data_IF_159485915886
#
_entry.id   IF_159485915886
#
_cell.length_a   1.000
_cell.length_b   1.000
_cell.length_c   1.000
_cell.angle_alpha   90.00
_cell.angle_beta   90.00
_cell.angle_gamma   90.00
#
_symmetry.space_group_name_H-M   'P 1'
#
loop_
_entity.id
_entity.type
_entity.pdbx_description
1 polymer ?
#
# COMPACT_ATOMS: atom_id res chain seq x y z
N UNK A 1 -14.15 -16.36 5.27
CA UNK A 1 -13.84 -15.38 4.81
C UNK A 1 -13.16 -14.33 6.21
N UNK A 2 -11.39 -14.27 6.17
CA UNK A 2 -11.05 -13.61 7.35
C UNK A 2 -10.36 -12.63 6.86
N UNK A 3 -9.90 -11.60 7.34
CA UNK A 3 -8.93 -10.14 7.41
C UNK A 3 -8.28 -9.77 8.54
N UNK A 4 -7.73 -9.13 7.68
CA UNK A 4 -6.77 -8.69 9.06
C UNK A 4 -5.64 -8.17 8.44
N UNK A 5 -5.11 -7.01 9.21
CA UNK A 5 -4.75 -5.34 8.77
C UNK A 5 -2.90 -5.19 9.57
N UNK A 6 -2.13 -4.41 9.23
CA UNK A 6 -1.49 -4.02 9.76
C UNK A 6 -1.05 -2.83 9.09
N UNK A 7 -0.55 -1.61 10.13
CA UNK A 7 0.01 -0.09 10.06
C UNK A 7 1.28 -0.20 10.25
N UNK A 8 1.74 1.19 9.79
CA UNK A 8 3.18 1.40 9.68
C UNK A 8 3.36 2.71 9.32
N UNK A 9 3.98 3.70 9.67
CA UNK A 9 4.37 5.06 9.73
C UNK A 9 5.46 5.91 8.87
N UNK A 10 5.86 6.30 7.98
CA UNK A 10 6.75 6.86 7.45
C UNK A 10 6.83 8.19 7.32
N UNK A 11 7.89 9.35 7.31
CA UNK A 11 8.31 10.54 7.09
C UNK A 11 8.25 10.96 5.63
N UNK A 12 7.77 11.59 4.85
CA UNK A 12 8.65 11.98 3.47
C UNK A 12 7.91 13.33 3.07
N UNK A 13 9.10 14.13 2.31
CA UNK A 13 8.37 15.08 1.18
C UNK A 13 7.73 14.68 0.41
N UNK A 14 7.12 15.54 -0.34
CA UNK A 14 6.76 15.47 -1.96
C UNK A 14 6.40 16.94 -2.09
N UNK A 15 5.95 17.06 -3.70
CA UNK A 15 5.12 18.05 -4.42
C UNK A 15 4.42 17.37 -5.32
N UNK A 16 3.23 17.98 -5.61
CA UNK A 16 2.37 17.65 -6.46
C UNK A 16 2.39 18.14 -7.76
N UNK A 17 2.87 17.82 -8.89
CA UNK A 17 2.79 18.31 -10.36
C UNK A 17 1.79 18.84 -10.63
N UNK A 18 1.88 19.88 -11.32
CA UNK A 18 0.65 20.35 -12.53
C UNK A 18 -0.53 20.61 -11.24
N UNK A 19 -0.37 21.05 -9.97
CA UNK A 19 -1.84 21.07 -9.22
C UNK A 19 -1.45 22.71 -9.01
N UNK A 20 -2.62 23.59 -9.06
CA UNK A 20 -2.03 25.16 -8.86
C UNK A 20 -2.82 24.70 -7.63
N UNK A 21 -1.61 24.83 -6.51
CA UNK A 21 -2.23 25.40 -4.97
C UNK A 21 -1.07 25.38 -3.96
N UNK A 22 -1.07 25.25 -2.97
CA UNK A 22 -0.07 24.97 -1.88
C UNK A 22 0.78 23.84 -2.14
N UNK A 23 -0.17 22.55 -2.71
CA UNK A 23 0.66 21.38 -2.79
C UNK A 23 1.24 21.38 -3.73
N UNK A 24 1.68 22.46 -4.84
CA UNK A 24 2.68 22.21 -5.38
C UNK A 24 4.55 22.32 -5.08
N UNK A 25 3.96 23.58 -3.81
CA UNK A 25 5.09 23.22 -3.29
C UNK A 25 5.61 22.49 -2.11
N UNK A 26 7.50 22.20 -2.42
CA UNK A 26 7.73 21.00 -1.58
C UNK A 26 6.85 21.00 -0.19
N UNK A 27 6.54 19.67 0.64
CA UNK A 27 5.76 19.87 1.90
C UNK A 27 6.00 18.41 2.48
N UNK A 28 5.99 18.31 3.37
CA UNK A 28 6.09 17.10 3.87
C UNK A 28 5.24 16.51 5.07
N UNK A 29 5.26 15.17 5.32
CA UNK A 29 3.42 14.51 6.20
C UNK A 29 4.56 13.38 6.74
N UNK A 30 3.80 13.28 8.14
CA UNK A 30 3.80 11.33 8.64
C UNK A 30 2.90 10.60 7.99
N UNK A 31 2.91 9.90 6.91
CA UNK A 31 2.28 9.29 6.10
C UNK A 31 1.97 8.09 7.21
N UNK A 32 0.67 7.70 7.44
CA UNK A 32 0.30 6.25 7.69
C UNK A 32 -0.07 5.21 7.09
N UNK A 33 0.02 4.34 7.23
CA UNK A 33 -0.08 3.32 5.91
C UNK A 33 -0.85 2.11 6.63
N UNK A 34 -2.05 1.45 6.17
CA UNK A 34 -2.67 0.28 6.81
C UNK A 34 -2.68 -0.71 5.46
N UNK A 35 -2.27 -1.66 5.56
CA UNK A 35 -2.58 -3.08 4.54
C UNK A 35 -3.12 -4.29 4.98
N UNK A 36 -4.63 -4.18 4.40
CA UNK A 36 -5.47 -5.17 4.62
C UNK A 36 -5.43 -6.26 3.34
N UNK A 37 -5.12 -7.55 4.04
CA UNK A 37 -4.97 -8.77 3.44
C UNK A 37 -6.02 -10.10 3.84
N UNK A 38 -7.10 -10.61 3.01
CA UNK A 38 -7.93 -11.19 3.04
C UNK A 38 -7.52 -12.87 2.59
N UNK A 39 -8.30 -13.66 3.41
CA UNK A 39 -8.35 -15.37 3.45
C UNK A 39 -9.02 -16.12 3.27
N UNK A 40 -9.48 -17.33 2.98
CA UNK A 40 -10.55 -18.07 3.45
C UNK A 40 -10.31 -18.77 4.68
N UNK A 41 -8.49 -19.81 4.78
CA UNK A 41 -8.06 -20.71 5.77
C UNK A 41 -7.26 -20.07 6.56
N UNK A 42 -7.45 -20.51 7.83
CA UNK A 42 -6.40 -20.84 8.87
C UNK A 42 -5.16 -21.13 9.01
N UNK A 43 -4.11 -21.39 9.47
CA UNK A 43 -3.28 -22.04 9.60
C UNK A 43 -3.76 -22.77 10.79
N UNK A 44 -2.46 -23.71 11.15
CA UNK A 44 -2.43 -25.20 12.46
C UNK A 44 -2.73 -23.99 13.91
N UNK A 45 -2.09 -22.64 13.94
CA UNK A 45 -1.98 -22.11 15.23
C UNK A 45 -3.41 -20.86 15.00
N UNK A 46 -4.17 -20.92 13.69
CA UNK A 46 -5.40 -20.21 13.88
C UNK A 46 -5.47 -18.67 13.38
N UNK A 47 -4.31 -18.51 12.87
CA UNK A 47 -3.95 -17.22 11.98
C UNK A 47 -4.21 -17.63 10.42
N UNK A 48 -4.75 -16.61 9.88
CA UNK A 48 -5.02 -16.15 8.38
C UNK A 48 -3.18 -15.51 8.03
N UNK A 49 -2.44 -15.13 8.06
CA UNK A 49 -1.65 -14.25 8.32
C UNK A 49 -0.48 -14.13 10.01
N UNK A 50 0.85 -13.94 9.78
CA UNK A 50 1.34 -13.93 10.88
C UNK A 50 1.57 -12.19 11.04
N UNK A 51 1.16 -11.62 12.06
CA UNK A 51 1.51 -10.22 12.27
C UNK A 51 2.48 -9.95 12.04
N UNK A 52 3.70 -10.60 12.46
CA UNK A 52 4.67 -10.13 12.64
C UNK A 52 5.55 -10.37 11.25
N UNK A 53 5.12 -11.25 10.26
CA UNK A 53 5.58 -11.16 8.80
C UNK A 53 5.21 -10.15 8.39
N UNK A 54 4.28 -9.79 8.14
CA UNK A 54 3.11 -8.53 7.54
C UNK A 54 4.06 -7.57 8.28
N UNK A 55 4.15 -6.98 9.53
CA UNK A 55 4.61 -5.72 9.72
C UNK A 55 6.09 -5.59 9.19
N UNK A 56 6.95 -6.94 9.49
CA UNK A 56 8.35 -6.70 8.73
C UNK A 56 8.49 -6.55 6.92
N UNK A 57 7.31 -7.15 6.65
CA UNK A 57 7.22 -6.81 4.92
C UNK A 57 6.87 -5.34 4.80
N UNK A 58 5.94 -4.80 5.83
CA UNK A 58 5.12 -3.49 5.15
C UNK A 58 6.43 -2.37 5.63
N UNK A 59 7.45 -2.93 6.56
CA UNK A 59 8.62 -1.92 7.13
C UNK A 59 9.46 -2.14 5.92
N UNK A 60 9.57 -3.39 4.99
CA UNK A 60 10.83 -2.94 4.34
C UNK A 60 9.91 -2.30 2.87
N UNK A 61 9.11 -2.29 2.76
CA UNK A 61 8.19 -1.94 1.88
C UNK A 61 8.16 -0.06 1.90
N UNK A 62 7.93 0.14 3.23
CA UNK A 62 8.28 1.63 3.54
C UNK A 62 9.18 1.70 3.36
N UNK A 63 10.15 1.10 3.78
CA UNK A 63 11.76 1.99 4.30
C UNK A 63 12.31 3.05 2.93
N UNK A 64 12.20 2.28 2.27
CA UNK A 64 12.87 3.16 0.89
C UNK A 64 11.79 4.62 0.76
N UNK A 65 10.90 4.87 0.97
CA UNK A 65 10.17 5.93 1.25
C UNK A 65 10.28 6.87 2.30
N UNK A 66 10.89 6.16 3.56
CA UNK A 66 11.19 7.00 4.55
C UNK A 66 12.33 8.02 4.68
N UNK A 67 12.09 9.27 4.90
CA UNK A 67 13.18 10.46 4.95
C UNK A 67 13.73 11.12 3.63
N UNK A 68 12.66 10.45 3.08
CA UNK A 68 13.18 11.15 1.43
C UNK A 68 12.63 12.32 0.84
N UNK A 69 12.64 12.85 -0.36
CA UNK A 69 12.08 13.61 -1.11
C UNK A 69 11.70 12.39 -2.24
N UNK A 70 10.10 12.37 -1.81
CA UNK A 70 9.48 11.74 -2.88
C UNK A 70 9.74 11.76 -4.68
N UNK A 71 9.90 12.78 -4.80
CA UNK A 71 9.67 13.07 -6.54
C UNK A 71 11.16 12.36 -7.04
N UNK A 72 11.91 12.46 -6.17
CA UNK A 72 13.22 11.91 -6.82
C UNK A 72 13.53 10.84 -7.00
N UNK A 73 12.45 9.62 -6.55
CA UNK A 73 12.50 8.59 -6.76
C UNK A 73 11.95 7.47 -7.74
N UNK A 74 12.26 6.59 -8.38
CA UNK A 74 11.12 6.07 -9.38
C UNK A 74 10.35 4.91 -8.55
N UNK A 75 8.69 5.27 -8.94
CA UNK A 75 8.48 5.82 -9.91
C UNK A 75 8.25 7.06 -10.04
N UNK A 76 8.13 7.96 -8.37
CA UNK A 76 7.60 9.43 -8.21
C UNK A 76 8.57 10.33 -8.68
N UNK A 77 9.35 10.36 -9.44
CA UNK A 77 9.90 11.05 -10.41
C UNK A 77 9.56 11.22 -11.34
N UNK A 78 8.50 10.83 -12.00
CA UNK A 78 7.27 10.82 -12.97
C UNK A 78 6.13 10.56 -12.61
N UNK A 79 5.65 9.81 -12.14
CA UNK A 79 4.45 9.50 -11.49
C UNK A 79 4.40 10.81 -10.39
N UNK A 80 3.52 11.66 -9.91
CA UNK A 80 3.17 12.56 -8.96
C UNK A 80 2.52 11.80 -8.06
N UNK A 81 3.46 11.96 -6.39
CA UNK A 81 3.27 11.35 -5.16
C UNK A 81 2.05 11.45 -4.34
N UNK A 82 1.05 11.57 -4.90
CA UNK A 82 -0.55 11.91 -4.75
C UNK A 82 -0.13 10.64 -3.23
N UNK A 83 -1.06 10.52 -2.60
CA UNK A 83 -1.78 9.50 -1.73
C UNK A 83 -2.11 8.50 -2.03
N UNK A 84 -3.15 9.01 -3.27
CA UNK A 84 -3.35 7.50 -4.41
C UNK A 84 -2.31 7.06 -5.21
N UNK A 85 -1.67 7.52 -5.42
CA UNK A 85 -0.43 6.80 -6.13
C UNK A 85 0.35 6.31 -4.89
N UNK A 86 1.01 6.67 -3.83
CA UNK A 86 1.77 6.09 -2.90
C UNK A 86 1.02 4.71 -2.29
N UNK A 87 -0.43 4.37 -2.22
CA UNK A 87 -1.27 3.37 -1.99
C UNK A 87 -0.81 2.25 -2.97
N UNK A 88 -1.03 2.61 -4.14
CA UNK A 88 -0.32 1.97 -5.50
C UNK A 88 1.06 1.01 -5.26
N UNK A 89 1.13 2.10 -4.86
CA UNK A 89 2.70 1.66 -5.09
C UNK A 89 3.24 0.64 -3.60
N UNK A 90 2.73 0.89 -2.67
CA UNK A 90 2.98 0.05 -1.66
C UNK A 90 1.83 -1.05 -1.81
N UNK A 91 0.88 -1.44 -2.31
CA UNK A 91 -0.34 -2.22 -2.28
C UNK A 91 0.85 -3.40 -3.58
N UNK A 92 1.29 -2.97 -4.34
CA UNK A 92 1.94 -3.89 -5.69
C UNK A 92 3.67 -3.86 -4.96
N UNK A 93 4.28 -3.22 -4.32
CA UNK A 93 5.12 -4.01 -3.44
C UNK A 93 4.77 -4.94 -2.72
N UNK A 94 3.57 -4.68 -1.63
CA UNK A 94 3.49 -5.65 -1.05
C UNK A 94 2.51 -6.90 -1.49
N UNK A 95 1.78 -7.24 -2.62
CA UNK A 95 1.82 -8.37 -3.67
C UNK A 95 2.66 -9.06 -4.24
N UNK A 96 3.79 -8.23 -4.65
CA UNK A 96 5.09 -9.26 -4.39
C UNK A 96 5.71 -9.49 -4.08
N UNK A 97 5.70 -9.31 -2.66
CA UNK A 97 6.20 -9.70 -1.01
C UNK A 97 5.68 -11.07 -0.74
N UNK A 98 4.26 -10.65 -0.87
CA UNK A 98 3.60 -11.40 0.07
C UNK A 98 3.40 -12.91 -0.26
N UNK A 99 4.60 -13.86 -0.14
CA UNK A 99 4.40 -15.18 -0.57
C UNK A 99 4.44 -16.28 0.52
N UNK A 100 3.21 -16.95 0.62
CA UNK A 100 2.88 -17.72 1.88
C UNK A 100 2.26 -19.08 0.95
N UNK A 101 2.79 -19.80 2.14
CA UNK A 101 2.11 -21.09 1.87
C UNK A 101 0.30 -20.80 1.69
N UNK A 102 -0.65 -20.53 2.82
CA UNK A 102 -1.54 -20.32 2.63
C UNK A 102 -2.14 -18.87 1.61
N UNK A 103 -2.76 -19.96 0.91
CA UNK A 103 -3.42 -18.07 -0.23
C UNK A 103 -4.35 -17.09 0.79
N UNK A 104 -3.61 -16.20 0.15
CA UNK A 104 -4.12 -14.89 1.12
C UNK A 104 -4.03 -13.60 0.10
N UNK A 105 -4.51 -12.91 -0.39
CA UNK A 105 -4.30 -11.59 -1.27
C UNK A 105 -4.07 -10.29 -0.67
N UNK A 106 -3.55 -8.95 -0.58
CA UNK A 106 -3.70 -7.51 -0.39
C UNK A 106 -4.72 -7.21 -1.12
N UNK A 107 -6.14 -6.45 -0.28
CA UNK A 107 -7.21 -6.28 -0.58
C UNK A 107 -7.28 -4.83 -1.31
N UNK A 108 -6.33 -4.30 0.11
CA UNK A 108 -6.78 -2.32 -0.06
C UNK A 108 -5.27 -1.81 0.72
N UNK A 109 -5.24 -0.90 -0.11
CA UNK A 109 -3.93 -0.48 1.15
C UNK A 109 -4.53 1.34 1.46
N UNK A 110 -4.77 1.66 2.66
CA UNK A 110 -4.78 3.12 2.77
C UNK A 110 -4.14 3.88 3.17
N UNK A 111 -3.52 4.93 2.60
CA UNK A 111 -2.72 6.04 3.06
C UNK A 111 -2.97 7.28 3.61
N UNK A 112 -2.85 7.48 4.51
CA UNK A 112 -3.48 8.93 5.12
C UNK A 112 -1.88 10.21 5.23
N UNK A 113 -2.23 11.32 4.77
CA UNK A 113 -1.64 12.16 4.85
C UNK A 113 -1.11 12.90 5.95
N UNK A 114 -2.55 13.16 6.73
CA UNK A 114 -3.24 13.32 7.71
C UNK A 114 -3.99 13.18 8.55
N UNK A 115 -4.35 13.17 9.82
CA UNK A 115 -5.47 12.02 10.60
C UNK A 115 -6.94 12.06 9.76
N UNK A 116 -6.99 13.61 9.29
CA UNK A 116 -8.21 14.01 8.57
C UNK A 116 -8.15 13.50 7.31
N UNK A 117 -7.08 13.12 6.21
CA UNK A 117 -7.55 13.11 4.64
C UNK A 117 -6.26 11.47 4.38
N UNK A 118 -7.02 10.65 3.30
CA UNK A 118 -6.59 9.26 3.07
C UNK A 118 -6.89 8.87 1.98
N UNK A 119 -6.07 8.20 0.99
CA UNK A 119 -6.84 7.85 -0.09
C UNK A 119 -6.78 5.82 0.29
N UNK A 120 -7.43 5.22 -0.23
CA UNK A 120 -7.49 3.77 -0.37
C UNK A 120 -6.96 3.30 -2.06
N UNK A 121 -6.10 2.57 -2.05
CA UNK A 121 -5.88 1.38 -3.31
C UNK A 121 -6.33 0.12 -3.10
N UNK A 122 -7.52 -0.55 -3.90
CA UNK A 122 -7.97 -1.45 -3.90
C UNK A 122 -7.72 -1.95 -5.53
N UNK A 123 -6.61 -3.21 -5.55
CA UNK A 123 -6.51 -3.84 -7.18
C UNK A 123 -7.45 -4.31 -7.79
N UNK A 124 -7.64 -4.30 -8.94
CA UNK A 124 -8.98 -4.92 -9.33
C UNK A 124 -9.07 -6.59 -9.37
N UNK A 125 -9.87 -6.90 -8.76
CA UNK A 125 -9.76 -8.42 -8.84
C UNK A 125 -9.87 -8.74 -10.53
N UNK A 126 -8.82 -9.66 -10.57
CA UNK A 126 -8.67 -10.66 -11.79
C UNK A 126 -10.83 -11.56 -11.97
N UNK A 127 -11.51 -11.40 -12.63
CA UNK A 127 -12.81 -11.33 -12.79
C UNK A 127 -12.26 -12.52 -13.25
N UNK A 128 -12.52 -13.98 -13.03
CA UNK A 128 -12.18 -15.45 -13.83
C UNK A 128 -12.50 -14.98 -15.51
N UNK A 129 -12.46 -14.88 -16.92
CA UNK A 129 -12.95 -15.05 -17.78
C UNK A 129 -13.80 -15.64 -17.99
N UNK A 130 -15.43 -15.02 -17.58
CA UNK A 130 -16.12 -16.41 -18.11
C UNK A 130 -15.20 -16.99 -19.70
N UNK A 131 -15.76 -18.90 -18.90
CA UNK A 131 -15.19 -19.04 -19.95
C UNK A 131 -16.21 -19.08 -21.40
N UNK A 132 -15.52 -18.80 -21.84
CA UNK A 132 -15.94 -18.70 -23.56
C UNK A 132 -16.51 -20.07 -23.97
N UNK A 133 -17.18 -20.55 -22.92
CA UNK A 133 -17.82 -21.54 -23.97
C UNK A 133 -19.12 -21.37 -24.57
N UNK A 134 -18.70 -19.82 -24.91
CA UNK A 134 -20.16 -19.23 -25.47
C UNK A 134 -19.91 -19.61 -26.96
#
# INVERSE_FOLDING_TARGET
>A
MFEVSVEHTFAAGHALRNYHGKCENVHGHNYRVRVLVRGEKLDETGMLSDFVELKRLLRAVSEPLDHVFLNDMVPFNELNPSAENIAWYICEKMREGLKQENPVEVTEVTVWETDIQSATYRPQRETPQAESSR
#
